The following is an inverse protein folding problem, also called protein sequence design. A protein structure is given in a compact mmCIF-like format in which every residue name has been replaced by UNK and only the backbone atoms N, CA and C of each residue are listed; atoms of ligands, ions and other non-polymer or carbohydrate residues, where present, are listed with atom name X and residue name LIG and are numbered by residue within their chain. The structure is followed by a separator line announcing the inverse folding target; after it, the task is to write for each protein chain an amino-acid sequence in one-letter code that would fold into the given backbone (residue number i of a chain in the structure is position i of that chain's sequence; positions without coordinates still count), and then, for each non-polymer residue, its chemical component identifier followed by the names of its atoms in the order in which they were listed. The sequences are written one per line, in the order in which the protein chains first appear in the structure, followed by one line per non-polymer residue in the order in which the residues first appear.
data_IF_487112198953
#
_entry.id   IF_487112198953
#
_cell.length_a   1.000
_cell.length_b   1.000
_cell.length_c   1.000
_cell.angle_alpha   90.00
_cell.angle_beta   90.00
_cell.angle_gamma   90.00
#
_symmetry.space_group_name_H-M   'P 1'
#
loop_
_entity.id
_entity.type
_entity.pdbx_description
1 polymer ?
#
# COMPACT_ATOMS: atom_id res chain seq x y z
N UNK A 1 -2.95 3.97 9.51
CA UNK A 1 -2.65 4.73 8.45
C UNK A 1 -1.50 5.19 8.24
N UNK A 2 -1.06 5.48 7.03
CA UNK A 2 0.57 5.84 6.80
C UNK A 2 0.99 7.28 8.20
N UNK A 3 1.49 7.10 8.81
CA UNK A 3 2.14 8.05 9.96
C UNK A 3 2.70 9.31 9.46
N UNK A 4 2.54 9.77 8.78
CA UNK A 4 2.51 10.93 8.25
C UNK A 4 1.55 12.27 8.28
N UNK A 5 2.07 13.84 8.14
CA UNK A 5 0.84 14.84 8.09
C UNK A 5 -0.07 14.80 6.85
N UNK A 6 -1.12 15.06 6.47
CA UNK A 6 -2.04 15.01 5.38
C UNK A 6 -1.46 16.27 4.93
N UNK A 7 -0.81 16.83 5.07
CA UNK A 7 -0.67 18.39 4.18
C UNK A 7 0.32 17.67 2.71
N UNK A 8 0.84 16.96 2.71
CA UNK A 8 1.64 16.23 1.55
C UNK A 8 0.31 16.16 0.18
N UNK A 9 -0.82 16.28 0.72
CA UNK A 9 -2.06 15.91 -0.16
C UNK A 9 -3.08 16.63 -0.55
N UNK A 10 -3.39 17.06 -1.99
CA UNK A 10 -4.23 18.11 -2.59
C UNK A 10 -5.41 18.05 -1.95
N UNK A 11 -6.20 19.11 -1.81
CA UNK A 11 -7.30 19.23 -1.65
C UNK A 11 -8.57 18.33 -2.53
N UNK A 12 -7.88 17.93 -3.58
CA UNK A 12 -9.27 16.71 -4.00
C UNK A 12 -8.67 15.34 -3.61
N UNK A 13 -7.32 15.18 -3.19
CA UNK A 13 -6.52 13.62 -2.65
C UNK A 13 -7.78 13.98 -1.34
N UNK A 14 -8.10 14.84 -0.39
CA UNK A 14 -8.65 15.05 1.20
C UNK A 14 -10.21 14.69 0.64
N UNK A 15 -10.68 15.39 -0.14
CA UNK A 15 -12.12 15.35 -0.79
C UNK A 15 -12.81 13.88 -0.77
N UNK A 16 -11.40 13.10 -1.99
CA UNK A 16 -12.24 11.89 -2.52
C UNK A 16 -11.74 11.07 -1.40
N UNK A 17 -11.41 11.34 -0.37
CA UNK A 17 -10.70 10.00 1.10
C UNK A 17 -12.55 10.19 2.04
N UNK A 18 -13.02 11.53 2.04
CA UNK A 18 -14.27 11.75 2.89
C UNK A 18 -14.96 11.40 2.20
N UNK A 19 -15.24 11.36 0.84
CA UNK A 19 -16.27 10.70 0.33
C UNK A 19 -16.57 9.49 0.17
N UNK A 20 -15.42 9.05 0.07
CA UNK A 20 -14.88 7.22 0.15
C UNK A 20 -15.93 6.69 1.09
N UNK A 21 -14.90 7.73 2.57
CA UNK A 21 -15.07 7.05 3.77
C UNK A 21 -16.68 7.55 4.37
N UNK A 22 -17.33 8.41 3.98
CA UNK A 22 -18.91 8.36 4.13
C UNK A 22 -19.69 7.58 3.83
N UNK A 23 -19.34 6.88 2.48
CA UNK A 23 -19.87 5.52 2.07
C UNK A 23 -19.23 3.95 2.66
N UNK A 24 -18.27 4.14 3.39
CA UNK A 24 -18.03 3.52 4.58
C UNK A 24 -19.19 3.10 5.52
N UNK A 25 -18.89 4.58 6.69
CA UNK A 25 -20.06 5.02 7.34
C UNK A 25 -21.01 4.50 7.13
N UNK A 26 -21.58 4.98 6.01
CA UNK A 26 -23.09 4.42 5.53
C UNK A 26 -23.51 2.48 5.51
N UNK A 27 -21.87 2.09 5.44
CA UNK A 27 -22.42 0.56 5.74
C UNK A 27 -21.56 0.23 6.69
N UNK A 28 -22.08 0.64 7.93
CA UNK A 28 -21.78 0.43 9.60
C UNK A 28 -20.59 0.24 9.46
N UNK A 29 -19.33 0.53 8.28
CA UNK A 29 -17.92 0.53 9.02
C UNK A 29 -17.78 1.76 9.78
N UNK A 30 -16.67 1.65 11.56
CA UNK A 30 -16.20 2.84 12.00
C UNK A 30 -15.93 3.43 11.49
N UNK A 31 -15.82 5.36 11.55
CA UNK A 31 -15.04 6.74 11.20
C UNK A 31 -13.80 6.37 10.95
N UNK A 32 -12.95 5.95 12.31
CA UNK A 32 -11.33 5.33 11.82
C UNK A 32 -10.81 4.18 10.57
N UNK A 33 -12.12 3.18 10.98
CA UNK A 33 -11.54 2.58 9.80
C UNK A 33 -11.89 3.00 8.41
N UNK A 34 -13.51 3.54 8.32
CA UNK A 34 -13.61 3.95 7.20
C UNK A 34 -12.38 5.01 6.39
N UNK A 35 -12.64 6.01 7.27
CA UNK A 35 -11.34 7.06 7.14
C UNK A 35 -10.32 5.77 6.47
N UNK A 36 -9.60 5.17 7.55
CA UNK A 36 -8.57 4.34 6.75
C UNK A 36 -8.39 4.33 5.43
N UNK A 37 -9.43 3.50 5.38
CA UNK A 37 -9.91 2.32 4.12
C UNK A 37 -9.94 3.08 2.67
N UNK A 38 -10.47 4.40 3.01
CA UNK A 38 -10.42 5.24 1.86
C UNK A 38 -9.27 6.23 1.75
N UNK A 39 -8.42 6.35 2.83
CA UNK A 39 -6.82 6.74 2.10
C UNK A 39 -6.07 5.68 1.69
N UNK A 40 -6.38 4.51 1.94
CA UNK A 40 -5.73 3.59 1.48
C UNK A 40 -6.32 3.26 -0.30
N UNK A 41 -6.97 3.76 -0.62
CA UNK A 41 -8.07 3.85 -1.80
C UNK A 41 -7.37 4.71 -2.78
N UNK A 42 -7.28 6.04 -2.41
CA UNK A 42 -6.77 7.41 -3.00
C UNK A 42 -5.35 7.53 -3.14
N UNK A 43 -4.39 6.16 -2.09
CA UNK A 43 -2.86 6.17 -2.11
C UNK A 43 -2.98 4.63 -3.16
N UNK A 44 -3.75 4.02 -3.11
CA UNK A 44 -3.72 3.50 -4.45
C UNK A 44 -3.73 3.39 -5.89
N UNK A 45 -4.75 4.75 -5.91
CA UNK A 45 -5.22 5.20 -7.44
C UNK A 45 -3.99 6.20 -7.27
N UNK A 46 -3.53 7.28 -6.67
CA UNK A 46 -2.37 8.38 -6.82
C UNK A 46 -1.09 7.89 -6.71
N UNK A 47 -0.92 6.71 -5.69
CA UNK A 47 0.48 6.90 -5.84
C UNK A 47 1.00 7.62 -4.03
N UNK A 48 -0.06 8.26 -3.46
CA UNK A 48 0.14 9.36 -2.19
C UNK A 48 0.01 9.82 -2.51
N UNK A 49 0.48 11.16 -1.59
CA UNK A 49 0.51 12.55 -1.65
C UNK A 49 0.53 13.07 -2.81
N UNK A 50 0.08 14.44 -3.63
CA UNK A 50 0.69 14.43 -4.92
C UNK A 50 1.53 16.25 -4.56
N UNK A 51 1.56 16.66 -3.35
CA UNK A 51 1.75 17.77 -3.45
C UNK A 51 3.32 18.09 -2.76
N UNK A 52 3.97 16.74 -2.07
CA UNK A 52 5.05 16.51 -1.60
C UNK A 52 5.20 14.75 -1.33
N UNK A 53 4.31 14.11 -1.56
CA UNK A 53 4.82 12.80 -1.38
C UNK A 53 4.82 11.83 -2.64
N UNK A 54 4.97 10.45 -2.39
CA UNK A 54 5.43 9.33 -3.34
C UNK A 54 4.26 9.83 -4.73
N UNK A 55 3.26 10.57 -4.50
CA UNK A 55 2.35 10.15 -5.61
C UNK A 55 3.12 11.56 -7.01
N UNK A 56 3.88 12.52 -6.22
CA UNK A 56 4.23 13.36 -7.15
C UNK A 56 5.57 12.74 -8.15
N UNK A 57 5.70 11.67 -7.55
CA UNK A 57 6.88 11.49 -8.32
C UNK A 57 5.99 9.97 -9.37
N UNK A 58 5.02 9.57 -9.23
CA UNK A 58 4.38 8.86 -9.91
C UNK A 58 3.62 9.46 -11.23
N UNK A 59 4.14 8.99 -12.23
CA UNK A 59 3.76 9.53 -13.76
C UNK A 59 2.29 9.49 -13.69
N UNK A 60 1.23 10.26 -15.07
CA UNK A 60 0.15 10.10 -14.80
C UNK A 60 -0.60 8.80 -15.30
N UNK A 61 0.03 8.64 -16.42
CA UNK A 61 0.19 7.04 -17.51
C UNK A 61 -0.19 6.00 -16.04
N UNK A 62 0.91 5.96 -14.66
CA UNK A 62 1.20 4.82 -14.10
C UNK A 62 -0.20 5.04 -13.21
N UNK A 63 -0.75 5.97 -12.87
CA UNK A 63 -2.50 6.52 -11.94
C UNK A 63 -3.52 6.36 -13.16
N UNK A 64 -3.14 6.49 -14.14
CA UNK A 64 -4.51 6.08 -15.11
C UNK A 64 -4.38 4.36 -15.07
N UNK A 65 -2.93 3.77 -15.09
CA UNK A 65 -2.96 2.42 -15.56
C UNK A 65 -3.68 1.82 -13.86
N UNK A 66 -3.32 2.22 -13.13
CA UNK A 66 -3.80 1.93 -11.71
C UNK A 66 -5.22 2.26 -11.10
N UNK A 67 -5.70 3.33 -11.89
CA UNK A 67 -7.67 3.90 -11.65
C UNK A 67 -8.16 2.25 -12.51
N UNK A 68 -7.39 2.28 -13.87
CA UNK A 68 -8.13 1.17 -15.08
C UNK A 68 -8.39 -0.16 -14.16
N UNK A 69 -6.97 -1.05 -13.20
CA UNK A 69 -7.08 -2.03 -12.74
C UNK A 69 -8.17 -1.87 -11.42
N UNK A 70 -7.92 -0.91 -10.92
CA UNK A 70 -9.19 -0.56 -9.58
C UNK A 70 -10.82 -0.96 -10.33
N UNK A 71 -11.03 0.32 -11.17
CA UNK A 71 -12.16 -0.43 -12.05
C UNK A 71 -12.51 -1.81 -11.99
N UNK A 72 -11.21 -2.67 -13.01
CA UNK A 72 -11.58 -3.88 -13.81
C UNK A 72 -11.83 -4.65 -12.41
N UNK A 73 -11.03 -4.61 -11.28
CA UNK A 73 -11.18 -5.33 -10.21
C UNK A 73 -12.67 -4.80 -8.99
N UNK A 74 -13.25 -4.02 -9.77
CA UNK A 74 -14.63 -3.40 -8.65
C UNK A 74 -15.59 -4.17 -9.81
N UNK A 75 -15.33 -4.38 -11.19
CA UNK A 75 -16.59 -5.39 -12.38
C UNK A 75 -16.26 -6.84 -11.83
N UNK A 76 -15.25 -6.87 -11.65
CA UNK A 76 -15.00 -8.36 -10.99
C UNK A 76 -15.36 -9.02 -10.43
N UNK A 77 -15.39 -8.21 -9.01
CA UNK A 77 -16.03 -8.90 -7.93
C UNK A 77 -17.77 -8.44 -7.67
N UNK A 78 -18.36 -7.48 -8.32
CA UNK A 78 -19.82 -7.17 -9.06
C UNK A 78 -20.31 -8.62 -9.87
N UNK A 79 -19.48 -8.90 -10.63
CA UNK A 79 -20.09 -10.39 -11.47
C UNK A 79 -19.48 -11.39 -10.87
N UNK A 80 -18.71 -11.56 -9.73
CA UNK A 80 -18.61 -12.72 -9.08
C UNK A 80 -19.69 -12.55 -7.96
N UNK A 81 -20.25 -11.68 -7.39
CA UNK A 81 -21.33 -11.74 -6.66
C UNK A 81 -22.63 -12.10 -7.29
N UNK A 82 -22.66 -11.36 -8.38
CA UNK A 82 -24.16 -11.85 -9.43
C UNK A 82 -24.20 -13.03 -9.61
N UNK A 83 -23.19 -14.06 -9.91
CA UNK A 83 -23.11 -15.48 -10.20
C UNK A 83 -22.96 -16.26 -8.33
N UNK A 84 -23.35 -15.58 -7.55
CA UNK A 84 -23.11 -16.33 -6.35
C UNK A 84 -24.31 -16.06 -5.47
N UNK A 85 -25.76 -16.04 -6.25
CA UNK A 85 -27.43 -15.97 -5.16
C UNK A 85 -27.47 -17.32 -4.35
N UNK A 86 -25.85 -18.36 -4.18
CA UNK A 86 -26.70 -19.40 -3.53
C UNK A 86 -25.73 -19.45 -2.77
N UNK A 87 -24.49 -19.05 -1.95
CA UNK A 87 -23.36 -19.53 -1.12
C UNK A 87 -23.21 -18.44 0.50
N UNK A 88 -24.25 -18.05 1.12
CA UNK A 88 -23.56 -18.12 2.45
C UNK A 88 -22.52 -18.77 2.89
N UNK A 89 -21.28 -18.25 2.63
CA UNK A 89 -20.09 -19.16 3.89
C UNK A 89 -18.67 -18.77 2.88
N UNK A 90 -17.62 -18.41 4.08
CA UNK A 90 -16.66 -18.14 4.11
C UNK A 90 -15.64 -17.39 4.66
N UNK A 91 -15.56 -16.76 6.03
CA UNK A 91 -14.95 -17.41 6.70
C UNK A 91 -13.09 -16.37 6.50
N UNK A 92 -13.36 -16.06 7.34
CA UNK A 92 -12.03 -15.72 7.85
C UNK A 92 -10.35 -15.35 6.83
N UNK A 93 -11.04 -14.64 5.62
CA UNK A 93 -10.00 -14.31 4.73
C UNK A 93 -8.40 -14.03 5.15
N UNK A 94 -8.13 -14.56 5.93
CA UNK A 94 -6.39 -14.70 6.25
C UNK A 94 -5.56 -14.46 5.00
N UNK A 95 -5.24 -12.79 4.72
CA UNK A 95 -4.62 -12.70 3.80
C UNK A 95 -3.61 -13.72 3.61
N UNK A 96 -3.33 -13.96 2.67
CA UNK A 96 -1.78 -15.24 1.98
C UNK A 96 -0.60 -14.09 2.72
N UNK A 97 -0.25 -14.42 3.86
CA UNK A 97 1.38 -14.26 4.14
C UNK A 97 1.92 -14.25 2.86
N UNK A 98 2.41 -13.12 2.55
CA UNK A 98 3.75 -13.11 1.41
C UNK A 98 4.63 -13.49 2.42
N UNK A 99 5.47 -14.52 2.10
CA UNK A 99 6.40 -15.31 2.54
C UNK A 99 7.49 -14.51 1.70
N UNK A 100 8.09 -13.03 2.43
CA UNK A 100 9.33 -12.72 2.58
C UNK A 100 10.52 -13.92 1.98
N UNK A 101 10.24 -13.85 0.95
CA UNK A 101 11.66 -14.75 -0.04
C UNK A 101 12.69 -13.95 1.09
N UNK A 102 13.70 -14.60 1.33
CA UNK A 102 14.82 -13.70 2.06
C UNK A 102 16.00 -13.83 0.43
N UNK A 103 16.09 -13.00 -0.06
CA UNK A 103 17.22 -12.89 -1.17
C UNK A 103 18.65 -12.78 -0.18
N UNK A 104 19.40 -13.77 0.15
CA UNK A 104 20.87 -13.93 0.47
C UNK A 104 21.17 -13.60 -0.24
N UNK A 105 21.97 -11.88 -0.78
CA UNK A 105 22.43 -11.35 -1.51
C UNK A 105 24.29 -11.82 -0.97
N UNK A 106 24.48 -13.08 -1.26
CA UNK A 106 26.13 -13.17 -0.72
C UNK A 106 27.15 -11.95 -0.70
N UNK A 107 27.57 -11.34 0.34
CA UNK A 107 28.98 -11.14 -0.03
C UNK A 107 30.03 -11.27 0.55
N UNK A 108 30.45 -12.49 -0.48
CA UNK A 108 31.97 -12.56 -0.23
C UNK A 108 32.97 -11.36 0.49
N UNK A 109 33.10 -11.79 1.75
CA UNK A 109 34.57 -11.11 2.34
C UNK A 109 35.71 -11.36 2.83
N UNK A 110 36.53 -12.03 1.89
CA UNK A 110 37.59 -12.48 2.29
C UNK A 110 38.41 -12.71 3.67
N UNK A 111 38.74 -13.75 4.16
CA UNK A 111 39.37 -14.44 5.15
C UNK A 111 41.05 -14.13 4.48
N UNK A 112 41.18 -13.11 5.45
CA UNK A 112 43.07 -13.32 5.20
C UNK A 112 43.56 -12.94 6.69
N UNK A 113 44.03 -14.33 7.24
CA UNK A 113 44.92 -14.80 8.26
C UNK A 113 46.29 -14.05 8.20
N UNK A 114 46.63 -13.80 9.37
CA UNK A 114 48.36 -14.09 10.01
C UNK A 114 48.90 -11.82 9.59
N UNK A 115 49.34 -11.54 11.50
CA UNK A 115 50.53 -11.91 11.77
C UNK A 115 51.70 -10.60 11.52
N UNK A 116 51.56 -9.68 12.69
CA UNK A 116 53.00 -9.75 12.78
C UNK A 116 53.47 -8.19 12.98
N UNK A 117 54.03 -7.95 13.87
CA UNK A 117 55.07 -6.62 14.26
C UNK A 117 54.88 -5.39 14.10
N UNK A 118 54.79 -4.27 14.30
CA UNK A 118 55.77 -4.01 15.65
C UNK A 118 55.34 -2.21 16.18
N UNK A 119 55.61 -1.78 17.81
CA UNK A 119 56.19 -1.43 18.11
C UNK A 119 56.30 0.32 17.55
N UNK A 120 55.52 1.31 18.03
CA UNK A 120 56.73 2.44 18.51
C UNK A 120 55.76 3.66 19.32
N UNK A 121 56.51 3.74 20.50
CA UNK A 121 55.96 4.51 22.26
C UNK A 121 56.44 6.34 21.11
N UNK A 122 55.56 7.14 22.16
CA UNK A 122 55.66 8.88 22.33
C UNK A 122 54.73 9.21 23.18
#
# INVERSE_FOLDING_TARGET
MPRGSKEKYTAKQKRMAEHIADGYEDKGVGEKEAKARAWATVNKDTGGGEKGGSGAKTSEAEKKSRRKSSAKRAVATKKRRGTNTGSKKAANQSAPKRTRKATTKKSTAKKTTSRSTSRKAA
#
